data_IF_297038442885
#
_entry.id   IF_297038442885
#
_cell.length_a   1.000
_cell.length_b   1.000
_cell.length_c   1.000
_cell.angle_alpha   90.00
_cell.angle_beta   90.00
_cell.angle_gamma   90.00
#
_symmetry.space_group_name_H-M   'P 1'
#
loop_
_entity.id
_entity.type
_entity.pdbx_description
1 polymer ?
#
# COMPACT_ATOMS: atom_id res chain seq x y z
N UNK A 1 -21.95 21.39 -8.17
CA UNK A 1 -20.71 20.91 -7.45
C UNK A 1 -20.43 19.37 -7.64
N UNK A 2 -21.64 18.59 -7.86
CA UNK A 2 -21.98 17.05 -7.86
C UNK A 2 -21.20 16.76 -8.92
N UNK A 3 -20.98 17.51 -10.18
CA UNK A 3 -20.96 16.58 -11.62
C UNK A 3 -19.60 16.56 -11.97
N UNK A 4 -18.51 18.05 -11.64
CA UNK A 4 -17.27 18.00 -11.58
C UNK A 4 -16.59 16.69 -10.06
N UNK A 5 -16.85 16.43 -8.77
CA UNK A 5 -16.30 15.46 -8.47
C UNK A 5 -16.60 14.19 -9.11
N UNK A 6 -17.75 13.91 -9.88
CA UNK A 6 -18.24 12.65 -9.77
C UNK A 6 -17.24 12.33 -11.27
N UNK A 7 -16.82 13.24 -11.97
CA UNK A 7 -15.80 13.21 -13.03
C UNK A 7 -14.51 12.42 -13.04
N UNK A 8 -14.41 13.64 -11.93
CA UNK A 8 -12.94 13.30 -11.47
C UNK A 8 -13.02 12.02 -10.58
N UNK A 9 -13.25 11.68 -10.02
CA UNK A 9 -13.62 10.32 -8.95
C UNK A 9 -13.57 9.25 -10.43
N UNK A 10 -14.41 9.30 -11.09
CA UNK A 10 -15.04 8.00 -11.89
C UNK A 10 -13.68 8.42 -13.11
N UNK A 11 -12.82 9.03 -13.21
CA UNK A 11 -12.14 9.50 -14.60
C UNK A 11 -11.47 8.57 -15.40
N UNK A 12 -12.00 7.97 -16.64
CA UNK A 12 -11.76 7.07 -17.36
C UNK A 12 -10.15 6.58 -17.47
N UNK A 13 -9.97 5.57 -17.00
CA UNK A 13 -8.49 4.16 -17.17
C UNK A 13 -8.41 3.42 -17.83
N UNK A 14 -7.37 3.23 -18.30
CA UNK A 14 -7.28 2.05 -19.43
C UNK A 14 -7.46 0.85 -18.43
N UNK A 15 -8.13 -0.58 -18.67
CA UNK A 15 -8.48 -1.29 -18.32
C UNK A 15 -6.71 -2.38 -17.81
N UNK A 16 -6.27 -2.24 -18.70
CA UNK A 16 -4.61 -2.65 -18.35
C UNK A 16 -4.18 -2.19 -17.02
N UNK A 17 -4.17 -0.74 -16.99
CA UNK A 17 -3.35 -0.39 -15.75
C UNK A 17 -4.29 -0.91 -14.61
N UNK A 18 -5.35 -1.54 -14.32
CA UNK A 18 -6.48 -2.12 -13.35
C UNK A 18 -5.76 -3.27 -13.45
N UNK A 19 -5.04 -4.03 -14.10
CA UNK A 19 -5.29 -5.04 -14.18
C UNK A 19 -3.38 -5.28 -13.91
N UNK A 20 -2.85 -4.38 -14.12
CA UNK A 20 -1.31 -4.13 -13.91
C UNK A 20 -1.05 -3.86 -11.63
N UNK A 21 -2.27 -2.99 -11.51
CA UNK A 21 -2.36 -2.53 -10.29
C UNK A 21 -2.99 -4.05 -9.43
N UNK A 22 -4.24 -4.35 -9.65
CA UNK A 22 -4.44 -5.66 -9.47
C UNK A 22 -3.28 -6.78 -9.29
N UNK A 23 -2.62 -6.90 -10.00
CA UNK A 23 -1.51 -8.40 -10.07
C UNK A 23 -0.45 -7.94 -8.99
N UNK A 24 -0.03 -6.36 -8.54
CA UNK A 24 0.92 -6.17 -7.50
C UNK A 24 0.40 -5.85 -6.51
N UNK A 25 -0.92 -5.48 -6.63
CA UNK A 25 -1.54 -5.96 -4.88
C UNK A 25 -2.09 -7.44 -4.70
N UNK A 26 -1.92 -8.07 -5.44
CA UNK A 26 -2.44 -9.59 -4.61
C UNK A 26 -1.51 -10.50 -4.74
N UNK A 27 -0.04 -9.89 -5.40
CA UNK A 27 1.01 -10.71 -5.55
C UNK A 27 2.06 -10.14 -4.07
N UNK A 28 1.99 -8.61 -3.71
CA UNK A 28 2.32 -8.20 -2.51
C UNK A 28 1.49 -9.15 -1.00
N UNK A 29 0.01 -9.45 -1.21
CA UNK A 29 -0.43 -10.30 -0.10
C UNK A 29 0.62 -10.99 0.52
N UNK A 30 0.61 -12.34 -0.13
CA UNK A 30 2.15 -13.20 0.54
C UNK A 30 3.25 -12.74 0.62
N UNK A 31 3.94 -11.46 0.71
CA UNK A 31 5.44 -10.78 0.66
C UNK A 31 4.81 -10.67 2.13
N UNK A 32 3.50 -9.58 2.13
CA UNK A 32 3.05 -8.61 3.36
C UNK A 32 3.08 -9.99 4.68
N UNK A 33 2.26 -10.96 4.68
CA UNK A 33 2.27 -11.96 5.56
C UNK A 33 3.31 -12.99 6.17
N UNK A 34 4.37 -13.12 5.15
CA UNK A 34 5.48 -13.71 5.29
C UNK A 34 6.52 -12.97 5.60
N UNK A 35 7.09 -11.63 5.10
CA UNK A 35 8.17 -10.93 5.37
C UNK A 35 7.75 -9.56 6.34
N UNK A 36 6.53 -8.86 5.81
CA UNK A 36 6.37 -7.58 6.74
C UNK A 36 5.49 -7.85 7.85
N UNK A 37 4.41 -8.55 7.71
CA UNK A 37 3.71 -9.15 8.95
C UNK A 37 3.30 -10.58 9.82
N UNK A 38 4.52 -11.10 9.34
CA UNK A 38 4.35 -13.03 10.19
C UNK A 38 4.34 -11.96 11.31
N UNK A 39 4.55 -11.85 12.38
CA UNK A 39 4.42 -11.21 13.77
C UNK A 39 3.05 -11.71 14.18
N UNK A 40 1.65 -11.39 12.84
CA UNK A 40 0.69 -11.17 13.25
C UNK A 40 -0.14 -13.17 13.43
N UNK A 41 1.02 -13.61 12.79
CA UNK A 41 0.51 -15.19 12.57
C UNK A 41 1.02 -15.70 14.24
N UNK A 42 1.43 -15.29 15.00
CA UNK A 42 2.28 -15.20 16.79
C UNK A 42 0.83 -15.20 17.36
N UNK A 43 0.03 -14.40 17.42
CA UNK A 43 -1.34 -13.57 17.43
C UNK A 43 -2.45 -14.90 17.74
N UNK A 44 -2.33 -15.78 17.19
CA UNK A 44 -3.47 -17.17 17.56
C UNK A 44 -2.82 -18.04 18.77
N UNK A 45 -1.38 -17.88 19.32
CA UNK A 45 -1.03 -18.74 20.50
C UNK A 45 -1.25 -16.99 21.92
N UNK A 46 -1.79 -16.17 21.62
CA UNK A 46 -2.20 -15.32 22.87
C UNK A 46 -3.26 -15.49 23.62
N UNK A 47 -3.11 -15.16 24.43
CA UNK A 47 -4.24 -15.22 25.59
C UNK A 47 -5.58 -14.34 24.79
N UNK A 48 -6.89 -15.20 24.80
CA UNK A 48 -7.80 -14.44 24.61
C UNK A 48 -8.33 -13.47 25.46
N UNK A 49 -7.99 -12.70 27.02
CA UNK A 49 -8.03 -11.87 27.49
C UNK A 49 -7.48 -10.83 27.26
N UNK A 50 -6.29 -10.88 26.53
CA UNK A 50 -5.23 -9.57 25.82
C UNK A 50 -5.94 -9.09 24.41
N UNK A 51 -6.79 -9.91 24.22
CA UNK A 51 -7.66 -9.21 23.44
C UNK A 51 -8.20 -8.44 23.22
N UNK A 52 -8.33 -7.24 22.65
CA UNK A 52 -9.59 -5.65 22.75
C UNK A 52 -9.46 -5.38 21.48
N UNK A 53 -10.58 -6.19 20.64
CA UNK A 53 -11.30 -5.79 19.46
C UNK A 53 -11.22 -4.54 18.75
N UNK A 54 -10.98 -3.78 17.54
CA UNK A 54 -11.16 -2.97 17.34
C UNK A 54 -13.02 -2.54 17.68
N UNK A 55 -13.23 -1.50 16.70
CA UNK A 55 -14.60 -0.86 17.01
C UNK A 55 -15.23 -1.88 15.90
N UNK A 56 -14.81 -2.12 14.69
CA UNK A 56 -15.34 -2.69 14.05
C UNK A 56 -15.64 -4.31 14.20
N UNK A 57 -14.22 -4.76 14.60
CA UNK A 57 -14.86 -6.37 15.35
C UNK A 57 -15.50 -6.31 16.08
N UNK A 58 -15.69 -5.31 17.20
CA UNK A 58 -16.82 -5.26 17.94
C UNK A 58 -18.44 -5.24 17.15
N UNK A 59 -18.21 -4.64 16.33
CA UNK A 59 -20.18 -4.28 15.55
C UNK A 59 -20.03 -5.33 14.80
N UNK A 60 -18.83 -5.93 14.06
CA UNK A 60 -18.89 -7.03 12.91
C UNK A 60 -19.39 -8.87 13.95
N UNK A 61 -18.55 -8.42 15.73
CA UNK A 61 -18.90 -9.41 16.43
C UNK A 61 -17.80 -11.03 16.16
N UNK A 62 -16.72 -10.73 15.77
CA UNK A 62 -15.36 -11.49 15.39
C UNK A 62 -15.12 -11.99 16.23
N UNK A 63 -14.93 -13.31 16.32
CA UNK A 63 -14.46 -14.10 17.43
C UNK A 63 -12.72 -13.51 17.83
N UNK A 64 -12.98 -14.10 19.20
CA UNK A 64 -11.16 -13.96 19.81
C UNK A 64 -10.76 -14.62 18.97
N UNK A 65 -9.20 -14.49 18.10
CA UNK A 65 -8.29 -15.10 17.52
C UNK A 65 -7.90 -16.41 18.22
N UNK A 66 -8.01 -17.58 17.41
CA UNK A 66 -7.53 -19.09 17.99
C UNK A 66 -6.42 -18.81 16.73
N UNK A 67 -5.15 -20.12 17.62
CA UNK A 67 -4.82 -21.09 16.78
C UNK A 67 -4.87 -21.00 15.20
N UNK A 68 -6.34 -21.75 15.21
CA UNK A 68 -6.96 -22.38 14.16
C UNK A 68 -7.60 -21.35 12.98
N UNK A 69 -7.92 -20.41 13.39
CA UNK A 69 -8.58 -19.61 12.67
C UNK A 69 -7.46 -18.56 12.12
N UNK A 70 -5.90 -18.49 12.73
CA UNK A 70 -5.04 -17.15 12.86
C UNK A 70 -4.04 -17.88 11.29
N UNK A 71 -4.12 -19.70 11.39
CA UNK A 71 -3.47 -20.03 11.01
C UNK A 71 -4.25 -20.57 9.26
N UNK A 72 -5.47 -20.77 9.45
CA UNK A 72 -6.22 -20.81 8.24
C UNK A 72 -6.54 -19.61 7.72
N UNK A 73 -6.24 -18.74 8.23
CA UNK A 73 -6.51 -17.40 7.31
C UNK A 73 -4.89 -17.27 6.94
N UNK A 74 -4.24 -17.23 7.33
CA UNK A 74 -2.83 -17.44 7.15
C UNK A 74 -2.35 -17.93 5.27
N UNK A 75 -2.67 -19.41 5.91
CA UNK A 75 -2.62 -20.74 4.60
C UNK A 75 -3.76 -20.27 3.16
N UNK A 76 -4.70 -19.86 3.50
CA UNK A 76 -5.78 -19.31 2.41
C UNK A 76 -5.37 -18.00 1.81
N UNK A 77 -4.90 -17.11 2.36
CA UNK A 77 -4.56 -15.71 1.95
C UNK A 77 -3.61 -16.13 0.61
N UNK A 78 -2.71 -17.19 1.05
CA UNK A 78 -1.15 -17.30 0.11
C UNK A 78 -1.77 -17.72 -1.70
N UNK A 79 -1.90 -18.91 -1.47
CA UNK A 79 -3.14 -19.46 -2.48
C UNK A 79 -3.89 -18.36 -3.32
N UNK A 80 -4.88 -17.72 -2.78
CA UNK A 80 -6.17 -17.16 -3.04
C UNK A 80 -6.00 -15.83 -4.08
N UNK A 81 -4.68 -15.14 -3.08
CA UNK A 81 -4.04 -14.00 -2.98
C UNK A 81 -3.16 -14.33 -5.30
N UNK A 82 -2.39 -15.05 -4.82
CA UNK A 82 -2.05 -15.39 -6.14
C UNK A 82 -2.95 -15.42 -7.22
N UNK A 83 -3.73 -16.65 -6.98
CA UNK A 83 -5.33 -17.17 -7.80
C UNK A 83 -6.26 -15.81 -8.52
N UNK A 84 -5.86 -14.91 -7.27
CA UNK A 84 -6.64 -13.18 -7.32
C UNK A 84 -6.18 -12.64 -8.40
N UNK A 85 -4.76 -12.76 -8.25
CA UNK A 85 -3.68 -11.62 -9.19
C UNK A 85 -3.98 -12.20 -10.73
N UNK A 86 -4.41 -12.96 -10.92
CA UNK A 86 -4.77 -13.74 -11.99
C UNK A 86 -5.94 -12.96 -13.27
N UNK A 87 -6.87 -12.43 -12.02
CA UNK A 87 -8.03 -11.88 -12.78
C UNK A 87 -9.13 -12.48 -13.36
N UNK A 88 -8.93 -13.78 -13.40
CA UNK A 88 -9.89 -14.88 -14.13
C UNK A 88 -11.02 -14.87 -12.79
N UNK A 89 -10.93 -14.88 -11.88
CA UNK A 89 -12.50 -14.79 -10.63
C UNK A 89 -12.34 -13.51 -9.96
N UNK A 90 -12.15 -12.61 -10.69
CA UNK A 90 -11.73 -10.97 -9.87
C UNK A 90 -13.04 -10.70 -9.10
N UNK A 91 -14.02 -10.82 -9.12
CA UNK A 91 -15.15 -10.16 -8.02
C UNK A 91 -15.37 -11.31 -6.56
N UNK A 92 -14.91 -12.77 -6.73
CA UNK A 92 -15.10 -13.79 -5.65
C UNK A 92 -13.66 -13.46 -5.55
N UNK A 93 -12.39 -13.84 -6.15
CA UNK A 93 -11.28 -13.96 -5.50
C UNK A 93 -10.82 -12.74 -4.80
N UNK A 94 -11.33 -11.19 -5.45
CA UNK A 94 -10.80 -10.52 -4.88
C UNK A 94 -11.77 -10.21 -3.43
N UNK A 95 -12.98 -10.44 -3.66
CA UNK A 95 -13.74 -10.20 -2.14
C UNK A 95 -13.23 -10.85 -1.07
N UNK A 96 -12.87 -11.99 -1.29
CA UNK A 96 -12.36 -13.28 -0.43
C UNK A 96 -11.63 -12.58 0.23
N UNK A 97 -10.16 -12.35 -0.54
CA UNK A 97 -8.74 -11.70 -0.24
C UNK A 97 -8.70 -10.58 0.58
N UNK A 98 -10.02 -9.98 0.14
CA UNK A 98 -10.21 -8.61 0.85
C UNK A 98 -10.82 -9.37 2.66
N UNK A 99 -11.77 -9.71 2.65
CA UNK A 99 -12.41 -10.10 3.74
C UNK A 99 -11.00 -10.77 4.52
N UNK A 100 -10.86 -11.69 4.03
CA UNK A 100 -9.72 -12.52 5.36
C UNK A 100 -8.43 -11.78 5.32
N UNK A 101 -7.98 -11.06 4.47
CA UNK A 101 -6.47 -9.48 5.10
C UNK A 101 -7.50 -9.00 5.95
N UNK A 102 -8.77 -8.37 5.89
CA UNK A 102 -9.41 -7.27 6.71
C UNK A 102 -9.75 -8.37 8.06
N UNK A 103 -10.06 -9.24 7.92
CA UNK A 103 -9.53 -9.86 9.22
C UNK A 103 -8.41 -10.22 10.04
N UNK A 104 -7.32 -10.38 8.94
CA UNK A 104 -5.84 -10.89 9.49
C UNK A 104 -5.59 -8.99 10.16
N UNK A 105 -6.02 -8.04 9.48
CA UNK A 105 -5.70 -6.67 10.12
C UNK A 105 -6.54 -6.30 11.48
N UNK A 106 -7.49 -6.80 11.75
CA UNK A 106 -8.43 -7.05 12.89
C UNK A 106 -7.74 -7.95 13.79
N UNK A 107 -7.34 -8.76 13.86
CA UNK A 107 -6.67 -9.16 14.95
C UNK A 107 -5.35 -8.67 14.94
N UNK A 108 -4.40 -8.14 13.64
CA UNK A 108 -3.12 -7.55 13.82
C UNK A 108 -3.56 -6.49 15.32
N UNK A 109 -4.09 -5.83 14.88
CA UNK A 109 -4.31 -4.51 15.49
C UNK A 109 -5.49 -4.27 16.64
N UNK A 110 -5.61 -5.68 17.40
CA UNK A 110 -6.30 -5.70 18.59
C UNK A 110 -5.72 -6.06 19.64
N UNK A 111 -4.42 -5.98 19.83
CA UNK A 111 -3.23 -6.40 20.69
C UNK A 111 -2.20 -5.19 21.14
N UNK A 112 -3.01 -3.60 20.95
CA UNK A 112 -2.81 -2.39 22.00
C UNK A 112 -1.86 -2.01 20.70
N UNK A 113 -1.37 -2.38 19.44
CA UNK A 113 -0.57 -1.71 18.62
C UNK A 113 -1.82 -1.55 17.58
N UNK A 114 -1.98 -0.22 16.72
CA UNK A 114 -2.61 0.76 15.43
C UNK A 114 -1.54 1.12 14.68
N UNK A 115 -1.38 0.32 13.22
CA UNK A 115 0.04 0.79 12.26
C UNK A 115 -1.54 0.95 11.23
N UNK A 116 -1.12 2.56 10.81
CA UNK A 116 -1.67 3.54 9.81
C UNK A 116 -1.87 3.14 8.05
N UNK A 117 -0.31 2.44 8.09
CA UNK A 117 0.11 2.05 6.73
C UNK A 117 -0.36 1.25 5.65
N UNK A 118 -1.37 0.33 6.54
CA UNK A 118 -2.33 -1.07 5.70
C UNK A 118 -3.56 -0.30 5.38
N UNK A 119 -4.03 1.07 5.55
CA UNK A 119 -5.51 1.41 5.21
C UNK A 119 -5.47 1.59 3.92
N UNK A 120 -4.51 2.04 3.20
CA UNK A 120 -4.84 2.46 1.71
C UNK A 120 -4.86 1.33 0.78
N UNK A 121 -3.79 -0.16 1.06
CA UNK A 121 -4.05 -1.17 1.11
C UNK A 121 -5.48 -2.16 1.13
N UNK A 122 -5.97 -1.65 2.19
CA UNK A 122 -7.16 -2.38 2.71
C UNK A 122 -8.50 -1.83 2.00
N UNK A 123 -8.66 -0.79 1.15
CA UNK A 123 -8.85 0.40 0.51
C UNK A 123 -8.89 0.04 -0.73
N UNK A 124 -7.75 -0.75 -1.22
CA UNK A 124 -7.34 -1.14 -2.70
C UNK A 124 -8.15 -2.52 -2.76
N UNK A 125 -8.20 -3.22 -1.72
CA UNK A 125 -8.75 -4.32 -2.02
C UNK A 125 -9.66 -4.61 -1.82
N UNK A 126 -10.68 -3.49 -1.54
CA UNK A 126 -12.20 -3.79 -1.35
C UNK A 126 -12.65 -3.04 -2.52
N UNK A 127 -11.86 -2.33 -3.09
CA UNK A 127 -12.40 -1.21 -4.43
C UNK A 127 -11.88 -2.28 -5.63
N UNK A 128 -10.90 -2.83 -5.81
CA UNK A 128 -10.43 -3.60 -6.98
C UNK A 128 -11.39 -4.52 -7.13
N UNK A 129 -12.36 -5.58 -6.31
CA UNK A 129 -13.35 -6.33 -7.09
C UNK A 129 -14.16 -5.52 -7.89
N UNK A 130 -14.82 -4.45 -7.50
CA UNK A 130 -15.95 -3.27 -8.51
C UNK A 130 -15.03 -3.13 -9.69
N UNK A 131 -13.90 -2.84 -10.04
CA UNK A 131 -13.39 -2.41 -11.31
C UNK A 131 -13.85 -3.43 -12.47
N UNK A 132 -14.46 -4.53 -12.23
CA UNK A 132 -14.54 -5.33 -13.18
C UNK A 132 -13.66 -6.28 -13.83
N UNK A 133 -13.90 -6.69 -15.01
CA UNK A 133 -12.72 -7.78 -15.68
C UNK A 133 -11.63 -6.78 -16.33
N UNK A 134 -10.72 -6.92 -16.65
CA UNK A 134 -9.48 -6.41 -16.75
C UNK A 134 -8.80 -7.20 -16.91
N UNK A 135 -7.84 -7.17 -18.20
CA UNK A 135 -7.09 -7.74 -18.21
C UNK A 135 -5.52 -6.93 -19.21
N UNK A 136 -4.12 -7.82 -18.78
CA UNK A 136 -3.11 -6.77 -19.30
C UNK A 136 -3.30 -6.77 -20.96
N UNK A 137 -2.68 -5.51 -21.01
CA UNK A 137 -2.18 -4.74 -22.58
C UNK A 137 -3.83 -4.01 -22.93
N UNK A 138 -5.03 -4.59 -22.49
CA UNK A 138 -6.57 -3.65 -22.79
C UNK A 138 -6.47 -2.44 -22.62
N UNK A 139 -6.57 -1.88 -23.59
CA UNK A 139 -6.20 0.11 -23.26
C UNK A 139 -8.33 0.72 -23.58
N UNK A 140 -9.04 -0.26 -23.43
CA UNK A 140 -10.38 0.10 -23.54
C UNK A 140 -10.36 1.10 -22.01
N UNK A 141 -11.07 2.15 -22.23
CA UNK A 141 -11.26 3.12 -21.49
C UNK A 141 -12.33 2.37 -19.48
N UNK A 142 -12.16 2.66 -18.91
CA UNK A 142 -13.14 2.02 -17.81
C UNK A 142 -13.48 3.09 -16.87
N UNK A 143 -14.39 3.45 -16.34
CA UNK A 143 -14.99 4.46 -15.20
C UNK A 143 -14.60 3.60 -13.69
N UNK A 144 -15.22 2.73 -13.42
CA UNK A 144 -15.18 2.22 -12.79
C UNK A 144 -13.63 1.27 -11.93
N UNK A 145 -12.33 1.47 -12.98
CA UNK A 145 -11.34 1.15 -12.29
C UNK A 145 -10.78 2.49 -12.37
N UNK A 146 -11.33 3.82 -12.74
CA UNK A 146 -11.00 4.79 -12.64
C UNK A 146 -11.26 5.36 -10.98
N UNK A 147 -12.53 4.91 -10.92
CA UNK A 147 -12.81 4.77 -9.48
C UNK A 147 -12.40 4.01 -7.90
N UNK A 148 -12.05 3.22 -8.59
CA UNK A 148 -11.34 1.93 -7.83
C UNK A 148 -9.69 2.91 -7.35
N UNK A 149 -8.72 3.26 -8.56
CA UNK A 149 -7.90 3.72 -8.32
C UNK A 149 -7.75 5.21 -7.63
N UNK A 150 -9.03 5.60 -7.79
CA UNK A 150 -9.42 7.47 -7.58
C UNK A 150 -9.64 6.94 -5.34
N UNK A 151 -10.18 6.17 -5.55
CA UNK A 151 -10.45 5.41 -4.51
C UNK A 151 -9.12 5.28 -2.97
N UNK A 152 -8.30 4.43 -3.81
CA UNK A 152 -7.18 3.98 -3.57
C UNK A 152 -6.06 5.33 -3.09
N UNK A 153 -6.36 6.16 -4.19
CA UNK A 153 -5.18 7.43 -3.91
C UNK A 153 -5.96 8.27 -2.82
N UNK A 154 -6.95 8.32 -2.94
CA UNK A 154 -7.45 9.24 -1.74
C UNK A 154 -7.14 8.44 0.19
N UNK A 155 -6.93 7.57 -0.22
CA UNK A 155 -6.92 6.57 0.79
C UNK A 155 -5.34 6.89 1.45
N UNK A 156 -4.67 6.90 0.21
CA UNK A 156 -3.29 6.81 0.32
C UNK A 156 -3.09 8.04 1.04
N UNK A 157 -3.62 9.42 0.55
CA UNK A 157 -3.25 10.67 0.86
C UNK A 157 -3.95 10.71 2.10
N UNK A 158 -5.18 10.10 2.32
CA UNK A 158 -5.92 10.37 3.86
C UNK A 158 -4.56 9.84 4.84
N UNK A 159 -3.96 8.96 4.80
CA UNK A 159 -2.97 8.09 5.46
C UNK A 159 -1.84 8.93 5.68
N UNK A 160 -1.30 9.80 4.76
CA UNK A 160 -0.83 11.02 5.22
C UNK A 160 -1.60 12.17 6.22
N UNK A 161 -2.11 12.43 5.44
CA UNK A 161 -3.16 13.67 6.01
C UNK A 161 -3.56 13.52 7.52
N UNK A 162 -4.33 12.37 7.89
CA UNK A 162 -4.88 12.16 9.12
C UNK A 162 -3.76 11.80 10.01
N UNK A 163 -2.48 11.67 9.67
CA UNK A 163 -1.37 10.79 10.66
C UNK A 163 -0.78 12.05 11.25
N UNK A 164 -0.38 13.65 10.37
CA UNK A 164 -0.62 14.79 10.93
C UNK A 164 -1.60 15.20 11.85
N UNK A 165 -2.98 14.98 11.81
CA UNK A 165 -3.80 15.21 12.46
C UNK A 165 -3.91 14.43 13.65
N UNK A 166 -3.32 13.33 13.89
CA UNK A 166 -3.39 11.99 15.28
C UNK A 166 -1.55 12.86 15.53
N UNK A 167 -1.08 13.48 14.74
CA UNK A 167 0.28 14.13 15.75
C UNK A 167 -0.26 15.41 16.21
N UNK A 168 -0.82 16.23 15.43
CA UNK A 168 -1.52 17.10 16.68
C UNK A 168 -2.43 16.68 17.90
N UNK A 169 -3.49 15.96 17.93
CA UNK A 169 -4.58 15.34 18.34
C UNK A 169 -4.00 14.77 19.94
N UNK A 170 -2.83 14.03 19.47
CA UNK A 170 -2.27 13.09 20.76
C UNK A 170 -1.06 13.74 20.93
N UNK A 171 -0.12 14.09 20.12
CA UNK A 171 1.32 15.13 20.78
C UNK A 171 1.02 16.70 21.26
N UNK A 172 0.29 17.29 21.02
CA UNK A 172 0.06 18.73 20.80
C UNK A 172 1.03 19.26 19.89
N UNK A 173 1.17 20.54 19.74
CA UNK A 173 2.63 21.40 19.27
C UNK A 173 4.02 20.94 19.86
N UNK A 174 3.81 20.59 20.17
CA UNK A 174 5.14 19.91 21.15
C UNK A 174 5.62 18.93 20.35
N UNK A 175 5.01 18.47 19.37
CA UNK A 175 5.21 16.88 18.48
C UNK A 175 6.84 17.44 17.55
N UNK A 176 6.08 19.05 17.76
CA UNK A 176 6.67 19.86 16.08
C UNK A 176 8.90 19.73 16.88
N UNK A 177 8.84 19.97 18.11
CA UNK A 177 9.87 20.52 18.76
C UNK A 177 10.22 19.50 19.94
N UNK A 178 9.27 18.67 20.26
CA UNK A 178 9.83 17.45 21.33
C UNK A 178 10.82 15.99 20.96
N UNK A 179 10.80 15.31 21.86
CA UNK A 179 11.73 14.02 21.63
C UNK A 179 11.23 12.86 21.06
N UNK A 180 10.16 13.28 20.26
CA UNK A 180 9.68 11.74 19.27
C UNK A 180 10.57 11.49 18.41
N UNK A 181 10.97 12.37 18.07
CA UNK A 181 12.19 11.43 16.63
C UNK A 181 13.51 11.06 17.34
N UNK A 182 13.68 12.20 18.04
CA UNK A 182 15.07 11.85 19.23
C UNK A 182 14.55 10.43 19.58
N UNK A 183 13.36 10.08 20.55
CA UNK A 183 13.63 9.06 20.79
C UNK A 183 13.32 7.59 19.99
N UNK A 184 12.65 7.91 18.53
CA UNK A 184 12.62 6.61 17.60
C UNK A 184 13.83 6.83 16.67
N UNK A 185 15.13 7.36 17.22
CA UNK A 185 16.51 7.36 16.41
C UNK A 185 16.82 6.35 17.63
N UNK A 186 16.79 7.06 18.92
CA UNK A 186 17.40 5.66 19.95
C UNK A 186 16.93 4.91 19.78
N UNK A 187 15.61 4.51 19.33
CA UNK A 187 14.61 2.88 19.78
C UNK A 187 15.10 2.25 18.04
N UNK A 188 15.15 2.60 17.14
CA UNK A 188 15.32 1.96 15.59
C UNK A 188 16.48 2.52 15.15
N UNK A 189 17.35 3.60 15.07
CA UNK A 189 18.03 4.32 14.19
C UNK A 189 19.11 3.72 13.59
N UNK A 190 19.19 3.64 12.14
CA UNK A 190 20.42 3.57 11.90
C UNK A 190 22.36 4.21 11.89
N UNK A 191 23.45 3.83 11.62
CA UNK A 191 24.46 4.74 11.66
C UNK A 191 24.21 5.68 10.93
N UNK A 192 23.18 5.81 9.74
CA UNK A 192 23.18 7.27 9.52
C UNK A 192 21.95 8.41 10.19
N UNK A 193 21.22 7.85 11.09
CA UNK A 193 20.77 8.31 12.18
C UNK A 193 21.18 9.17 12.83
N UNK A 194 22.40 8.20 13.82
CA UNK A 194 23.15 8.43 14.79
C UNK A 194 23.98 9.64 14.16
N UNK A 195 24.86 9.77 12.98
CA UNK A 195 25.50 10.82 12.30
C UNK A 195 24.92 11.97 12.50
N UNK A 196 23.19 11.85 11.76
CA UNK A 196 22.67 13.36 11.83
C UNK A 196 22.33 13.75 13.00
N UNK A 197 22.03 12.86 14.04
CA UNK A 197 21.98 13.34 15.57
C UNK A 197 22.56 14.74 16.12
N UNK A 198 23.76 14.53 15.56
CA UNK A 198 25.06 15.54 16.04
C UNK A 198 24.93 16.61 15.33
N UNK A 199 24.03 16.67 13.97
CA UNK A 199 23.44 17.92 13.86
C UNK A 199 22.59 18.95 14.71
N UNK A 200 23.12 20.36 15.08
CA UNK A 200 21.94 20.76 15.43
C UNK A 200 20.66 21.49 14.86
N UNK A 201 19.61 20.69 15.96
CA UNK A 201 18.52 21.35 15.24
C UNK A 201 17.73 20.54 13.96
N UNK A 202 18.50 19.37 14.05
CA UNK A 202 18.47 18.33 12.69
C UNK A 202 17.17 17.87 13.14
N UNK A 203 16.78 17.11 14.33
CA UNK A 203 15.88 16.50 14.54
C UNK A 203 14.44 17.66 15.05
N UNK A 204 14.67 18.39 14.96
CA UNK A 204 13.27 19.37 14.65
C UNK A 204 12.91 20.00 13.72
N UNK A 205 13.74 19.99 12.62
CA UNK A 205 13.48 20.70 11.22
C UNK A 205 13.26 19.38 10.55
N UNK A 206 13.80 18.34 11.06
CA UNK A 206 12.99 17.52 9.96
C UNK A 206 11.36 16.76 10.75
N UNK A 207 10.95 17.24 12.72
CA UNK A 207 9.90 16.90 12.60
C UNK A 207 8.93 17.85 11.92
N UNK A 208 9.15 18.92 11.65
CA UNK A 208 8.32 20.35 10.84
C UNK A 208 8.19 19.31 9.44
N UNK A 209 9.46 19.35 9.01
CA UNK A 209 9.06 18.67 7.40
C UNK A 209 8.32 17.58 7.35
N UNK A 210 8.44 16.39 8.16
CA UNK A 210 7.22 15.18 8.64
C UNK A 210 6.00 15.80 8.45
N UNK A 211 5.64 16.77 9.39
CA UNK A 211 4.43 17.21 9.65
C UNK A 211 4.03 17.98 8.30
N UNK A 212 4.84 18.88 7.88
CA UNK A 212 4.57 19.76 6.49
C UNK A 212 4.34 18.55 5.49
N UNK A 213 5.03 17.85 5.23
CA UNK A 213 4.85 17.12 3.99
C UNK A 213 3.62 16.12 4.06
N UNK A 214 3.01 15.72 5.47
CA UNK A 214 1.88 15.43 5.75
C UNK A 214 0.87 15.92 5.44
N UNK A 215 0.91 17.36 6.04
CA UNK A 215 -0.24 17.95 6.26
C UNK A 215 -0.65 18.53 4.61
N UNK A 216 0.22 18.65 3.82
CA UNK A 216 0.17 19.32 2.67
C UNK A 216 0.02 18.10 1.36
N UNK A 217 0.11 16.79 2.26
CA UNK A 217 0.12 15.86 1.10
C UNK A 217 -1.60 15.81 -0.22
N UNK A 218 -2.25 16.08 0.49
CA UNK A 218 -3.23 16.73 -0.66
C UNK A 218 -3.60 17.58 -1.90
N UNK A 219 -2.52 18.14 -1.58
CA UNK A 219 -2.07 19.43 -2.65
C UNK A 219 -1.72 18.23 -3.84
N UNK A 220 -1.32 16.49 -3.83
CA UNK A 220 -0.80 16.02 -4.92
C UNK A 220 -2.00 15.79 -5.87
N UNK A 221 -3.43 16.18 -5.42
CA UNK A 221 -4.79 16.24 -6.22
C UNK A 221 -5.17 17.65 -6.97
N UNK A 222 -4.85 18.70 -6.47
CA UNK A 222 -4.58 19.97 -7.57
C UNK A 222 -3.41 20.25 -7.83
N UNK A 223 -1.90 19.70 -7.86
CA UNK A 223 -0.82 20.14 -9.28
C UNK A 223 -1.61 19.73 -10.45
N UNK A 224 -0.97 20.41 -11.50
CA UNK A 224 -0.46 20.06 -12.53
C UNK A 224 -0.10 18.76 -12.89
N UNK A 225 -0.63 17.98 -14.01
CA UNK A 225 -0.19 17.01 -14.30
C UNK A 225 1.37 16.48 -13.99
N UNK A 226 1.96 17.32 -14.88
CA UNK A 226 3.34 17.47 -15.07
C UNK A 226 4.35 17.29 -13.36
N UNK A 227 3.69 18.11 -12.79
CA UNK A 227 4.07 18.02 -11.39
C UNK A 227 3.66 16.57 -10.45
N UNK A 228 2.52 16.37 -10.51
CA UNK A 228 2.36 15.12 -10.41
C UNK A 228 3.47 13.87 -9.65
N UNK A 229 4.15 13.46 -10.96
CA UNK A 229 5.03 12.21 -10.70
C UNK A 229 5.90 12.94 -9.84
N UNK A 230 6.39 14.32 -9.94
CA UNK A 230 7.17 15.00 -8.80
C UNK A 230 7.10 14.73 -7.01
N UNK A 231 5.78 14.88 -7.54
CA UNK A 231 5.19 14.80 -5.78
C UNK A 231 5.33 13.15 -5.33
N UNK A 232 4.51 12.35 -6.40
CA UNK A 232 4.51 11.26 -5.59
C UNK A 232 6.24 10.43 -5.59
N UNK A 233 7.03 10.89 -6.62
CA UNK A 233 8.43 10.62 -6.19
C UNK A 233 8.99 11.48 -4.94
N UNK A 234 8.72 12.83 -4.59
CA UNK A 234 8.54 12.80 -3.41
C UNK A 234 8.04 11.86 -2.15
N UNK A 235 6.84 11.18 -2.84
CA UNK A 235 6.33 10.55 -1.29
C UNK A 235 7.50 9.22 -0.90
N UNK A 236 7.48 8.41 -2.18
CA UNK A 236 8.62 7.75 -2.06
C UNK A 236 9.78 7.67 -1.22
N UNK A 237 10.80 9.32 -2.03
CA UNK A 237 11.77 9.76 -0.88
C UNK A 237 11.09 9.73 0.38
N UNK A 238 10.10 10.30 0.84
CA UNK A 238 10.02 10.19 2.16
C UNK A 238 10.08 8.89 2.94
N UNK A 239 9.30 7.35 2.12
CA UNK A 239 9.86 6.11 2.45
C UNK A 239 11.03 6.21 2.70
N UNK A 240 11.80 6.21 1.66
CA UNK A 240 13.06 5.98 1.38
C UNK A 240 14.29 6.59 2.48
N UNK A 241 13.89 7.65 2.91
CA UNK A 241 14.38 8.37 4.40
C UNK A 241 13.91 7.55 5.44
N UNK A 242 12.56 7.71 5.81
CA UNK A 242 12.42 6.81 6.71
C UNK A 242 12.62 5.48 7.25
N UNK A 243 12.88 4.70 6.01
CA UNK A 243 13.82 3.49 6.28
C UNK A 243 15.36 3.25 7.00
N UNK A 244 15.38 4.31 5.97
CA UNK A 244 16.93 4.73 5.85
C UNK A 244 17.59 5.63 7.40
N UNK A 245 16.79 5.92 7.78
CA UNK A 245 17.10 6.40 8.98
C UNK A 245 16.50 5.77 10.41
N UNK A 246 15.80 5.03 10.26
CA UNK A 246 14.61 4.73 11.51
C UNK A 246 14.64 2.99 11.53
N UNK A 247 14.79 2.50 10.36
CA UNK A 247 14.48 1.14 9.86
C UNK A 247 12.86 0.72 10.00
N UNK A 248 12.06 1.68 10.04
CA UNK A 248 10.61 1.49 9.49
C UNK A 248 10.20 1.23 7.89
N UNK A 249 9.46 0.33 7.86
CA UNK A 249 9.01 -0.21 6.64
C UNK A 249 7.08 0.30 5.73
N UNK A 250 6.88 1.03 5.14
CA UNK A 250 5.67 1.62 4.48
C UNK A 250 5.42 0.54 3.63
N UNK A 251 6.10 -0.51 3.12
CA UNK A 251 5.49 -0.84 1.80
C UNK A 251 4.48 -1.18 1.39
N UNK A 252 3.77 -1.65 2.62
CA UNK A 252 2.22 -1.92 1.85
C UNK A 252 1.60 -0.51 1.38
N UNK A 253 1.74 0.11 2.01
CA UNK A 253 1.28 1.78 1.56
C UNK A 253 2.01 2.07 0.20
N UNK A 254 3.14 1.71 0.22
CA UNK A 254 4.21 2.25 -1.11
C UNK A 254 2.91 1.54 -2.65
N UNK A 255 3.17 0.09 -2.01
CA UNK A 255 2.34 -0.61 -2.91
C UNK A 255 0.69 -0.25 -3.65
N UNK A 256 -0.18 0.42 -2.46
CA UNK A 256 -1.23 1.49 -2.78
C UNK A 256 -0.74 2.30 -3.75
N UNK A 257 0.45 3.69 -2.77
CA UNK A 257 0.55 4.28 -4.17
C UNK A 257 1.21 4.41 -5.06
N UNK A 258 1.42 3.43 -5.86
CA UNK A 258 1.87 2.75 -7.02
C UNK A 258 0.19 3.38 -8.04
N UNK A 259 -1.49 3.29 -7.23
CA UNK A 259 -1.86 3.62 -8.33
C UNK A 259 -1.94 5.03 -8.55
N UNK A 260 -1.24 6.03 -8.43
CA UNK A 260 -0.88 7.18 -9.38
C UNK A 260 -0.02 6.90 -10.41
N UNK A 261 0.70 6.18 -10.56
CA UNK A 261 1.63 5.60 -11.41
C UNK A 261 0.79 5.04 -12.59
N UNK A 262 1.38 5.46 -13.88
CA UNK A 262 0.55 5.01 -15.23
C UNK A 262 0.80 3.16 -15.08
N UNK A 263 0.43 2.40 -14.39
CA UNK A 263 1.27 0.90 -14.53
C UNK A 263 1.20 -0.12 -15.69
N UNK A 264 -0.17 1.06 -16.62
CA UNK A 264 -0.24 -0.02 -18.04
C UNK A 264 1.16 -0.12 -19.07
N UNK A 265 2.01 1.39 -18.86
CA UNK A 265 2.95 1.00 -19.29
C UNK A 265 4.32 0.00 -19.22
N UNK A 266 4.66 -0.56 -17.81
CA UNK A 266 5.19 -1.74 -17.96
C UNK A 266 4.69 -2.55 -17.78
N UNK A 267 5.63 -3.26 -19.26
CA UNK A 267 4.90 -4.40 -19.66
C UNK A 267 5.84 -5.53 -19.34
N UNK A 268 6.26 -6.19 -18.40
CA UNK A 268 7.58 -6.91 -18.65
C UNK A 268 6.99 -8.23 -19.34
N UNK A 269 6.06 -8.96 -19.08
CA UNK A 269 5.50 -9.99 -19.98
C UNK A 269 5.63 -9.96 -21.25
N UNK A 270 4.90 -8.68 -21.64
CA UNK A 270 5.35 -9.05 -23.20
C UNK A 270 6.55 -8.21 -23.95
N UNK A 271 7.16 -7.62 -23.12
CA UNK A 271 8.68 -7.54 -23.45
C UNK A 271 9.50 -8.66 -23.52
N UNK A 272 9.02 -9.61 -22.42
CA UNK A 272 10.11 -11.20 -22.49
C UNK A 272 9.36 -11.80 -23.44
N UNK A 273 8.27 -11.29 -24.07
CA UNK A 273 7.75 -12.58 -25.20
C UNK A 273 7.81 -11.76 -26.42
N UNK A 274 8.26 -10.68 -26.54
CA UNK A 274 8.73 -9.91 -27.71
C UNK A 274 10.32 -10.74 -27.63
N UNK A 275 10.95 -10.69 -26.49
CA UNK A 275 12.61 -11.27 -26.47
C UNK A 275 12.68 -12.58 -27.02
N UNK A 276 11.75 -13.19 -26.67
CA UNK A 276 12.36 -14.90 -26.95
C UNK A 276 11.29 -15.12 -28.28
N UNK A 277 10.84 -14.21 -28.69
CA UNK A 277 10.55 -14.16 -29.99
C UNK A 277 11.10 -13.82 -31.64
N UNK A 278 12.22 -12.72 -30.77
CA UNK A 278 13.36 -12.57 -31.47
C UNK A 278 14.23 -13.60 -31.20
N UNK A 279 14.77 -13.96 -29.91
CA UNK A 279 15.82 -14.92 -30.23
C UNK A 279 15.01 -16.22 -31.16
N UNK A 280 13.95 -16.79 -31.17
CA UNK A 280 14.02 -17.86 -32.43
C UNK A 280 13.66 -17.47 -33.74
N UNK A 281 14.04 -16.20 -34.10
CA UNK A 281 14.00 -15.74 -35.71
C UNK A 281 15.49 -15.17 -36.05
N UNK A 282 16.42 -15.25 -35.11
CA UNK A 282 17.90 -15.35 -35.62
C UNK A 282 18.20 -16.51 -36.66
N UNK A 283 18.44 -15.92 -37.82
CA UNK A 283 18.78 -17.04 -38.69
C UNK A 283 19.94 -17.66 -38.70
N UNK A 284 19.99 -18.79 -39.09
CA UNK A 284 20.98 -20.04 -39.23
C UNK A 284 21.83 -19.01 -39.87
N UNK A 285 23.71 -18.98 -39.51
CA UNK A 285 24.60 -18.18 -40.30
C UNK A 285 24.73 -19.32 -41.53
N UNK A 286 24.17 -18.88 -42.86
CA UNK A 286 24.57 -19.36 -44.00
C UNK A 286 25.93 -20.27 -44.14
N UNK A 287 25.95 -20.72 -44.05
CA UNK A 287 27.24 -22.18 -43.97
C UNK A 287 27.36 -20.83 -45.71
N UNK A 288 28.46 -20.68 -45.75
CA UNK A 288 29.48 -20.29 -47.19
C UNK A 288 29.78 -21.58 -47.69
N UNK A 289 29.35 -21.86 -49.15
CA UNK A 289 30.09 -22.50 -49.77
C UNK A 289 30.97 -21.71 -50.77
#
# INVERSE_FOLDING_TARGET
MTQRFTSWLFAPVPKARIAAFRTLVYLFIPLDLIFFSAWIKSHGNLPGNLYQPLVVGRLLHLPTPTHLLVNAIFYALIPLSLLAATGRAHRLLGWTVFALYFEWMVIAMSYGKIDHDRYAILVALAVLPTAGRARHGDQTPTEAGGFALRATQVAVVATYFLASISKFRYGGLAWLTGATLTRSFIRRGTALAQWLLKIPGFTTASQFGIVGFELFSPIVFFVKPKWRYAVVAGFYLFHLMTVSLITISFIPHQIAMTSFLPLEKIQPVIWYRKWRDRTKQSPEPATAA
#
